data_IF_275378211813
#
_entry.id   IF_275378211813
#
_cell.length_a   1.000
_cell.length_b   1.000
_cell.length_c   1.000
_cell.angle_alpha   90.00
_cell.angle_beta   90.00
_cell.angle_gamma   90.00
#
_symmetry.space_group_name_H-M   'P 1'
#
loop_
_entity.id
_entity.type
_entity.pdbx_description
1 polymer ?
#
# COMPACT_ATOMS: atom_id res chain seq x y z
N UNK A 1 8.40 -61.24 -28.98
CA UNK A 1 9.54 -60.34 -29.15
C UNK A 1 8.81 -58.61 -29.70
N UNK A 2 8.08 -58.60 -30.61
CA UNK A 2 7.65 -57.19 -31.62
C UNK A 2 6.64 -56.44 -30.53
N UNK A 3 5.61 -57.46 -29.77
CA UNK A 3 4.23 -56.94 -29.07
C UNK A 3 5.30 -56.42 -27.32
N UNK A 4 6.27 -56.98 -27.13
CA UNK A 4 7.11 -56.59 -25.48
C UNK A 4 7.60 -54.68 -26.35
N UNK A 5 8.27 -54.69 -27.21
CA UNK A 5 8.91 -53.58 -27.39
C UNK A 5 7.54 -52.60 -27.67
N UNK A 6 6.44 -52.96 -28.44
CA UNK A 6 5.76 -52.24 -28.23
C UNK A 6 4.91 -51.28 -26.80
N UNK A 7 4.66 -52.24 -26.01
CA UNK A 7 4.50 -52.18 -23.90
C UNK A 7 4.98 -51.11 -24.08
N UNK A 8 6.53 -51.23 -23.79
CA UNK A 8 7.63 -50.62 -23.44
C UNK A 8 7.56 -49.23 -24.11
N UNK A 9 7.56 -49.37 -25.03
CA UNK A 9 7.50 -47.60 -25.90
C UNK A 9 6.04 -46.81 -25.36
N UNK A 10 4.94 -47.51 -25.22
CA UNK A 10 3.98 -47.00 -24.24
C UNK A 10 4.11 -46.59 -22.92
N UNK A 11 5.00 -47.58 -22.16
CA UNK A 11 5.40 -46.67 -20.77
C UNK A 11 6.08 -45.74 -20.93
N UNK A 12 7.04 -45.57 -21.69
CA UNK A 12 8.05 -44.37 -21.65
C UNK A 12 7.02 -43.15 -22.07
N UNK A 13 6.59 -43.12 -23.07
CA UNK A 13 5.31 -41.94 -23.80
C UNK A 13 4.54 -41.32 -22.36
N UNK A 14 3.74 -43.00 -20.95
CA UNK A 14 3.06 -41.94 -19.71
C UNK A 14 4.18 -41.29 -19.42
N UNK A 15 5.70 -41.55 -18.81
CA UNK A 15 6.65 -41.10 -18.06
C UNK A 15 7.03 -39.86 -18.64
N UNK A 16 6.46 -39.50 -19.68
CA UNK A 16 7.41 -38.06 -20.41
C UNK A 16 6.40 -36.91 -20.49
N UNK A 17 5.59 -37.51 -19.75
CA UNK A 17 4.73 -36.06 -19.22
C UNK A 17 3.99 -35.78 -17.82
N UNK A 18 4.96 -35.68 -17.48
CA UNK A 18 4.82 -35.28 -15.86
C UNK A 18 5.78 -34.18 -15.68
N UNK A 19 5.72 -33.06 -16.98
CA UNK A 19 6.17 -32.08 -16.74
C UNK A 19 5.62 -31.06 -14.74
N UNK A 20 6.13 -31.62 -13.93
CA UNK A 20 5.47 -31.04 -12.74
C UNK A 20 5.87 -29.35 -13.05
N UNK A 21 4.49 -28.48 -13.30
CA UNK A 21 4.75 -27.27 -13.37
C UNK A 21 4.62 -27.04 -11.80
N UNK A 22 5.98 -26.60 -11.38
CA UNK A 22 6.61 -26.27 -10.20
C UNK A 22 5.20 -25.14 -9.80
N UNK A 23 4.75 -25.49 -8.78
CA UNK A 23 3.72 -24.63 -7.97
C UNK A 23 4.13 -23.60 -7.71
N UNK A 24 3.20 -22.23 -8.16
CA UNK A 24 4.01 -20.95 -7.99
C UNK A 24 4.78 -20.12 -8.82
N UNK A 25 4.95 -19.33 -9.45
CA UNK A 25 5.92 -18.77 -10.22
C UNK A 25 5.80 -17.70 -8.88
N UNK A 26 7.25 -17.31 -8.78
CA UNK A 26 7.90 -16.63 -8.07
C UNK A 26 7.62 -15.11 -7.66
N UNK A 27 6.37 -14.37 -7.09
CA UNK A 27 6.04 -12.68 -7.49
C UNK A 27 7.08 -12.23 -7.08
N UNK A 28 7.79 -11.98 -7.59
CA UNK A 28 8.77 -10.64 -6.90
C UNK A 28 8.96 -9.27 -7.23
N UNK A 29 8.87 -8.29 -6.94
CA UNK A 29 9.09 -6.95 -7.40
C UNK A 29 10.34 -7.16 -7.06
N UNK A 30 11.33 -6.59 -7.93
CA UNK A 30 12.86 -6.66 -7.69
C UNK A 30 13.75 -5.44 -8.66
N UNK A 31 14.78 -4.63 -7.90
CA UNK A 31 15.50 -3.70 -8.24
C UNK A 31 16.65 -3.81 -8.04
N UNK A 32 17.22 -3.26 -9.00
CA UNK A 32 19.07 -2.84 -8.67
C UNK A 32 19.90 -1.84 -8.13
N UNK A 33 18.51 -0.79 -7.44
CA UNK A 33 19.18 0.47 -7.20
C UNK A 33 18.48 0.86 -6.17
N UNK A 34 18.88 1.44 -4.87
CA UNK A 34 17.98 1.95 -3.71
C UNK A 34 16.81 3.27 -4.48
N UNK A 35 15.72 2.92 -3.42
CA UNK A 35 14.71 4.27 -4.80
C UNK A 35 15.33 5.28 -3.44
N UNK A 36 14.55 6.57 -4.79
CA UNK A 36 14.78 8.18 -4.53
C UNK A 36 13.28 8.74 -4.18
N UNK A 37 12.43 8.16 -4.95
CA UNK A 37 10.91 8.68 -4.62
C UNK A 37 10.32 7.67 -3.99
N UNK A 38 9.48 8.23 -2.85
CA UNK A 38 8.66 7.47 -1.75
C UNK A 38 7.71 6.47 -2.29
N UNK A 39 6.80 7.61 -3.39
CA UNK A 39 5.64 7.24 -3.77
C UNK A 39 5.85 6.18 -4.77
N UNK A 40 7.12 6.17 -5.84
CA UNK A 40 7.27 5.59 -6.65
C UNK A 40 8.19 4.55 -6.66
N UNK A 41 8.95 4.42 -5.76
CA UNK A 41 10.12 3.28 -5.85
C UNK A 41 10.05 2.70 -4.41
N UNK A 42 9.81 3.20 -3.14
CA UNK A 42 9.96 2.42 -2.31
C UNK A 42 8.93 1.24 -1.80
N UNK A 43 9.36 0.32 -1.35
CA UNK A 43 8.41 -0.73 -1.25
C UNK A 43 7.82 -0.84 0.03
N UNK A 44 5.95 -1.16 -0.04
CA UNK A 44 5.63 -1.55 1.07
C UNK A 44 5.55 -2.77 2.13
N UNK A 45 6.00 -3.06 3.15
CA UNK A 45 5.85 -4.00 4.12
C UNK A 45 4.37 -3.70 5.07
N UNK A 46 3.87 -4.52 5.60
CA UNK A 46 2.93 -4.18 6.95
C UNK A 46 2.29 -5.02 7.48
N UNK A 47 1.30 -5.47 8.70
CA UNK A 47 0.77 -6.35 9.31
C UNK A 47 -0.64 -5.78 9.10
N UNK A 48 -1.57 -4.74 8.01
CA UNK A 48 -2.61 -4.71 8.80
C UNK A 48 -2.72 -3.24 9.97
N UNK A 49 -2.08 -3.22 10.23
CA UNK A 49 -2.19 -2.03 11.63
C UNK A 49 -1.07 -1.22 11.30
N UNK A 50 -0.06 -1.43 11.12
CA UNK A 50 1.74 -0.48 11.18
C UNK A 50 1.95 -1.27 9.26
N UNK A 51 2.39 -0.20 8.99
CA UNK A 51 3.30 -0.47 7.36
C UNK A 51 4.39 0.61 7.49
N UNK A 52 5.59 0.21 6.55
CA UNK A 52 6.53 0.69 6.13
C UNK A 52 6.98 0.70 4.85
N UNK A 53 7.23 2.00 4.16
CA UNK A 53 8.26 2.18 3.30
C UNK A 53 9.44 2.36 3.40
N UNK A 54 10.23 0.94 2.72
CA UNK A 54 11.57 1.07 2.98
C UNK A 54 12.10 1.65 1.04
N UNK A 55 13.62 1.78 1.32
CA UNK A 55 14.32 2.65 0.40
C UNK A 55 15.42 1.68 0.19
N UNK A 56 15.90 1.28 1.17
CA UNK A 56 16.96 0.28 0.59
C UNK A 56 18.37 0.45 0.64
N UNK A 57 18.37 1.95 1.00
CA UNK A 57 19.84 2.55 1.01
C UNK A 57 20.70 1.54 1.73
N UNK A 58 22.11 1.31 1.20
CA UNK A 58 23.13 0.74 1.64
C UNK A 58 23.77 1.27 3.10
N UNK A 59 23.92 2.74 2.67
CA UNK A 59 24.24 3.44 3.79
C UNK A 59 23.31 4.05 4.77
N UNK A 60 22.43 4.33 4.48
CA UNK A 60 21.36 5.16 5.61
C UNK A 60 19.90 4.90 4.67
N UNK A 61 19.50 3.84 5.56
CA UNK A 61 18.38 3.34 5.13
C UNK A 61 17.01 4.10 5.70
N UNK A 62 16.18 4.00 5.07
CA UNK A 62 15.00 5.35 5.18
C UNK A 62 13.71 4.45 5.26
N UNK A 63 13.28 4.17 6.62
CA UNK A 63 12.20 3.55 6.77
C UNK A 63 10.86 4.61 7.32
N UNK A 64 10.23 4.68 6.38
CA UNK A 64 8.90 6.15 6.43
C UNK A 64 7.66 5.15 7.10
N UNK A 65 7.35 4.82 8.21
CA UNK A 65 6.15 4.41 8.77
C UNK A 65 5.10 5.22 9.16
N UNK A 66 4.17 4.17 8.95
CA UNK A 66 3.02 4.34 9.22
C UNK A 66 1.98 3.77 10.62
N UNK A 67 0.85 3.83 11.31
CA UNK A 67 0.09 3.26 12.19
C UNK A 67 -1.23 3.66 11.48
N UNK A 68 -2.46 2.66 11.27
CA UNK A 68 -3.64 2.61 10.82
C UNK A 68 -4.47 3.78 11.47
N UNK A 69 -4.20 3.79 13.00
CA UNK A 69 -4.86 4.89 14.03
C UNK A 69 -4.72 5.97 13.75
N UNK A 70 -3.38 6.67 13.45
CA UNK A 70 -3.18 7.72 13.44
C UNK A 70 -3.51 9.11 12.89
N UNK A 71 -4.80 9.43 13.12
CA UNK A 71 -5.57 10.64 12.01
C UNK A 71 -5.46 11.74 13.02
N UNK A 72 -5.61 12.99 12.02
CA UNK A 72 -5.98 14.01 12.37
C UNK A 72 -7.90 14.46 12.33
N UNK A 73 -8.14 15.16 13.32
CA UNK A 73 -9.35 16.04 12.97
C UNK A 73 -10.34 14.65 14.10
N UNK A 74 -11.55 14.82 13.65
CA UNK A 74 -12.72 13.88 14.63
C UNK A 74 -13.01 14.85 15.88
N UNK A 75 -13.58 13.84 16.64
CA UNK A 75 -14.05 14.16 17.95
C UNK A 75 -12.97 14.59 18.94
N UNK A 76 -13.28 15.94 19.33
CA UNK A 76 -11.96 16.52 20.23
C UNK A 76 -11.26 17.46 19.22
N UNK A 77 -11.63 17.57 18.05
CA UNK A 77 -10.58 18.59 16.75
C UNK A 77 -10.93 19.87 17.00
N UNK A 78 -12.54 20.54 17.41
CA UNK A 78 -12.79 21.34 17.47
C UNK A 78 -13.95 21.44 18.08
N UNK A 79 -14.98 22.46 18.93
CA UNK A 79 -16.06 22.83 19.60
C UNK A 79 -17.57 22.94 18.43
N UNK A 80 -17.26 22.95 17.25
CA UNK A 80 -18.25 22.74 16.04
C UNK A 80 -18.62 20.98 15.40
N UNK A 81 -16.91 20.70 16.10
CA UNK A 81 -17.41 19.16 15.40
C UNK A 81 -18.57 18.34 15.20
N UNK A 82 -19.30 17.88 14.41
CA UNK A 82 -20.62 16.95 14.80
C UNK A 82 -20.27 16.00 13.26
N UNK A 83 -19.65 15.52 12.82
CA UNK A 83 -19.38 14.52 12.01
C UNK A 83 -19.37 14.95 10.27
N UNK A 84 -19.26 16.09 10.27
CA UNK A 84 -19.60 16.94 9.42
C UNK A 84 -21.11 17.74 8.94
N UNK A 85 -22.18 16.98 10.11
CA UNK A 85 -23.61 17.26 9.21
C UNK A 85 -23.94 18.32 9.86
N UNK A 86 -24.56 19.20 8.96
CA UNK A 86 -25.72 20.01 8.64
C UNK A 86 -26.65 20.03 9.21
N UNK A 87 -26.82 20.39 10.34
CA UNK A 87 -28.40 20.72 10.87
C UNK A 87 -29.27 21.11 10.17
N UNK A 88 -30.37 20.04 10.15
CA UNK A 88 -31.72 20.51 9.13
C UNK A 88 -31.52 20.31 7.89
N UNK A 89 -30.50 20.07 7.43
CA UNK A 89 -30.16 19.56 5.83
C UNK A 89 -31.49 18.64 5.07
N UNK A 90 -32.03 17.61 5.93
CA UNK A 90 -32.64 16.43 5.58
C UNK A 90 -34.52 17.27 5.17
N UNK A 91 -34.26 18.60 5.62
CA UNK A 91 -35.80 19.23 5.60
C UNK A 91 -35.60 19.31 3.89
N UNK A 92 -34.80 19.76 3.13
CA UNK A 92 -34.74 20.00 1.57
C UNK A 92 -34.70 18.73 0.77
N UNK A 93 -34.75 17.34 1.28
CA UNK A 93 -35.12 16.43 0.86
C UNK A 93 -36.52 16.34 -0.12
N UNK A 94 -37.79 16.69 0.05
CA UNK A 94 -38.83 16.90 -0.81
C UNK A 94 -38.92 17.27 -1.80
N UNK A 95 -38.57 18.98 -1.34
CA UNK A 95 -38.06 19.58 -3.02
C UNK A 95 -37.17 19.30 -3.80
N UNK A 96 -36.05 18.26 -3.56
CA UNK A 96 -35.11 18.02 -4.22
C UNK A 96 -35.73 16.80 -5.17
N UNK A 97 -36.42 15.98 -4.34
CA UNK A 97 -37.23 15.01 -5.09
C UNK A 97 -38.28 15.52 -6.48
N UNK A 98 -38.77 16.38 -5.84
CA UNK A 98 -39.71 17.11 -6.91
C UNK A 98 -39.25 17.76 -8.07
N UNK A 99 -38.11 18.26 -7.77
CA UNK A 99 -37.15 18.61 -9.07
C UNK A 99 -36.70 17.59 -9.77
N UNK A 100 -36.35 17.09 -9.00
CA UNK A 100 -35.83 15.69 -10.27
C UNK A 100 -37.10 14.76 -10.96
N UNK A 101 -37.93 14.76 -9.86
CA UNK A 101 -39.24 14.21 -10.62
C UNK A 101 -39.66 14.99 -11.89
N UNK A 102 -39.90 16.17 -11.59
CA UNK A 102 -39.98 17.24 -12.94
C UNK A 102 -38.85 17.36 -14.17
N UNK A 103 -37.93 16.49 -13.64
CA UNK A 103 -36.99 16.09 -15.22
C UNK A 103 -36.06 17.61 -15.04
N UNK A 104 -36.15 18.50 -13.66
CA UNK A 104 -35.25 19.82 -14.07
C UNK A 104 -33.63 19.58 -12.69
N UNK A 105 -33.07 18.65 -13.55
CA UNK A 105 -31.78 18.17 -12.83
C UNK A 105 -30.76 19.26 -12.49
N UNK A 106 -30.92 20.57 -13.03
CA UNK A 106 -30.19 21.73 -12.69
C UNK A 106 -30.74 22.07 -11.30
N UNK A 107 -32.01 22.77 -10.95
CA UNK A 107 -32.26 22.77 -9.73
C UNK A 107 -31.96 21.67 -8.50
N UNK A 108 -32.36 20.59 -9.12
CA UNK A 108 -32.63 19.45 -8.36
C UNK A 108 -30.62 19.69 -7.83
N UNK A 109 -30.01 19.86 -8.45
CA UNK A 109 -28.51 20.15 -8.21
C UNK A 109 -27.71 21.20 -7.36
N UNK A 110 -28.51 22.68 -7.50
CA UNK A 110 -28.37 23.51 -6.68
C UNK A 110 -28.15 23.39 -5.12
N UNK A 111 -29.88 23.19 -4.95
CA UNK A 111 -30.26 22.48 -4.08
C UNK A 111 -29.47 21.63 -3.25
N UNK A 112 -29.24 20.82 -4.10
CA UNK A 112 -28.29 19.64 -3.07
C UNK A 112 -26.92 20.10 -2.80
N UNK A 113 -26.16 20.91 -4.21
CA UNK A 113 -25.00 21.74 -3.50
C UNK A 113 -24.50 22.29 -2.70
N UNK A 114 -25.99 23.03 -2.63
CA UNK A 114 -26.26 24.17 -1.06
C UNK A 114 -26.84 23.63 0.26
N UNK A 115 -27.21 22.67 -0.03
CA UNK A 115 -28.03 22.03 1.28
C UNK A 115 -27.53 20.68 1.77
N UNK A 116 -27.24 19.67 1.13
CA UNK A 116 -26.93 18.47 1.28
C UNK A 116 -25.17 18.13 1.43
N UNK A 117 -24.53 19.18 1.06
CA UNK A 117 -22.81 19.09 1.58
C UNK A 117 -22.48 19.14 2.82
N UNK A 118 -22.05 18.42 3.43
CA UNK A 118 -21.45 18.58 4.90
C UNK A 118 -20.29 19.66 5.12
N UNK A 119 -20.55 19.98 6.06
CA UNK A 119 -19.56 21.14 6.41
C UNK A 119 -18.00 20.28 7.17
N UNK A 120 -17.14 21.41 6.82
CA UNK A 120 -15.70 21.39 7.39
C UNK A 120 -15.26 22.53 8.06
N UNK A 121 -15.21 22.52 9.27
CA UNK A 121 -14.49 23.47 9.93
C UNK A 121 -13.32 24.07 9.98
N UNK A 122 -12.49 24.97 9.38
CA UNK A 122 -11.65 25.20 9.33
C UNK A 122 -10.56 25.13 10.77
N UNK A 123 -9.12 24.66 10.65
CA UNK A 123 -8.44 24.37 11.36
C UNK A 123 -7.09 24.96 11.10
N UNK A 124 -6.25 25.32 11.87
CA UNK A 124 -4.72 25.97 11.54
C UNK A 124 -4.14 24.61 11.66
N UNK A 125 -3.32 24.46 10.51
CA UNK A 125 -2.37 23.51 10.33
C UNK A 125 -2.43 21.93 9.51
N UNK A 126 -4.35 22.16 9.37
CA UNK A 126 -4.97 21.02 8.72
C UNK A 126 -5.63 21.48 7.60
N UNK A 127 -5.29 20.80 6.43
CA UNK A 127 -5.81 21.58 5.44
C UNK A 127 -7.59 21.21 4.69
N UNK A 128 -8.11 19.58 6.02
CA UNK A 128 -8.89 19.05 5.95
C UNK A 128 -9.59 19.71 6.87
N UNK A 129 -9.30 20.54 8.18
CA UNK A 129 -10.38 21.39 9.36
C UNK A 129 -10.66 20.03 10.23
N UNK A 130 -11.17 20.14 10.58
CA UNK A 130 -11.98 19.50 11.83
C UNK A 130 -12.37 17.76 10.81
N UNK A 131 -12.43 17.49 9.80
CA UNK A 131 -12.39 16.70 9.32
C UNK A 131 -11.45 15.48 9.21
N UNK A 132 -10.16 16.57 8.79
CA UNK A 132 -8.95 15.75 8.87
C UNK A 132 -8.11 14.81 8.08
N UNK A 133 -7.03 13.96 8.24
CA UNK A 133 -6.63 13.12 7.06
C UNK A 133 -5.93 12.44 7.99
N UNK A 134 -5.11 10.82 7.30
CA UNK A 134 -4.67 10.46 7.93
C UNK A 134 -3.14 11.19 8.06
N UNK A 135 -2.33 10.82 9.27
CA UNK A 135 -1.00 11.06 9.12
C UNK A 135 0.17 10.15 9.11
N UNK A 136 1.47 10.35 8.41
CA UNK A 136 2.21 9.93 8.37
C UNK A 136 2.90 9.65 10.25
N UNK A 137 3.21 9.11 10.50
CA UNK A 137 4.18 8.54 11.96
C UNK A 137 5.37 9.04 12.21
N UNK A 138 6.21 8.94 10.77
CA UNK A 138 7.40 9.42 10.99
C UNK A 138 8.57 8.38 10.13
N UNK A 139 9.70 9.05 10.32
CA UNK A 139 10.63 7.86 9.82
C UNK A 139 11.85 7.50 10.69
N UNK A 140 12.03 6.48 10.35
CA UNK A 140 13.32 5.70 11.11
C UNK A 140 14.91 5.64 10.09
N UNK A 141 15.56 6.49 10.48
CA UNK A 141 16.72 6.50 9.92
C UNK A 141 17.74 5.26 10.25
N UNK A 142 18.38 4.50 9.65
CA UNK A 142 19.43 3.52 9.95
C UNK A 142 20.75 3.65 8.90
N UNK A 143 21.62 4.48 9.75
CA UNK A 143 23.46 4.75 9.62
C UNK A 143 24.02 3.45 9.57
N UNK A 144 24.42 2.92 8.76
CA UNK A 144 25.14 1.16 8.24
C UNK A 144 26.47 2.08 8.38
N UNK A 145 26.79 2.89 7.77
CA UNK A 145 28.64 3.44 8.01
C UNK A 145 29.02 1.95 7.24
N UNK A 146 28.79 1.48 5.90
CA UNK A 146 29.57 0.87 5.16
C UNK A 146 31.03 0.93 4.61
N UNK A 147 31.68 0.01 4.47
CA UNK A 147 33.42 0.77 4.39
C UNK A 147 33.55 -0.61 2.75
N UNK A 148 33.94 0.19 2.04
CA UNK A 148 34.12 -0.21 0.67
C UNK A 148 32.98 0.50 -0.49
N UNK A 149 33.65 -0.21 -1.93
CA UNK A 149 32.53 -0.06 -2.59
C UNK A 149 31.08 -0.80 -2.63
N UNK A 150 30.13 -0.51 -3.24
CA UNK A 150 28.98 -1.12 -3.02
C UNK A 150 29.09 -2.13 -4.37
N UNK A 151 29.09 -3.20 -4.15
CA UNK A 151 28.37 -3.98 -5.72
C UNK A 151 27.16 -5.14 -5.29
N UNK A 152 26.47 -5.38 -6.39
CA UNK A 152 25.52 -7.04 -6.54
C UNK A 152 24.62 -6.21 -5.84
N UNK A 153 24.12 -4.94 -5.64
CA UNK A 153 22.87 -4.71 -4.71
C UNK A 153 21.64 -5.37 -5.58
N UNK A 154 20.92 -5.46 -5.13
CA UNK A 154 18.85 -5.89 -5.26
C UNK A 154 18.10 -6.15 -3.57
N UNK A 155 17.05 -4.77 -4.12
CA UNK A 155 16.46 -4.63 -3.24
C UNK A 155 14.77 -5.35 -3.71
N UNK A 156 14.21 -6.10 -2.79
CA UNK A 156 12.83 -6.94 -3.50
C UNK A 156 11.93 -6.70 -2.40
N UNK A 157 10.66 -7.20 -3.08
CA UNK A 157 9.53 -7.64 -2.62
C UNK A 157 8.85 -8.83 -2.77
N UNK A 158 8.99 -9.53 -2.03
CA UNK A 158 8.50 -11.32 -2.50
C UNK A 158 6.99 -11.55 -1.57
N UNK A 159 5.90 -11.35 -2.66
CA UNK A 159 4.56 -11.26 -2.48
C UNK A 159 4.15 -12.79 -2.12
N UNK A 160 5.01 -13.68 -2.16
CA UNK A 160 4.37 -14.88 -1.62
C UNK A 160 4.49 -14.96 -0.23
N UNK A 161 5.76 -14.39 0.31
CA UNK A 161 5.80 -14.16 1.94
C UNK A 161 5.29 -13.29 2.81
N UNK A 162 4.96 -11.78 1.99
CA UNK A 162 4.97 -10.77 2.39
C UNK A 162 6.57 -9.72 3.11
N UNK A 163 7.45 -10.89 2.43
CA UNK A 163 8.70 -10.25 2.78
C UNK A 163 9.65 -9.24 1.94
N UNK A 164 10.14 -8.08 2.54
CA UNK A 164 10.93 -7.09 1.91
C UNK A 164 12.33 -7.65 2.09
N UNK A 165 13.10 -7.48 0.90
CA UNK A 165 14.45 -7.69 1.24
C UNK A 165 15.79 -6.73 0.29
N UNK A 166 16.91 -6.50 1.24
CA UNK A 166 17.72 -5.71 0.69
C UNK A 166 19.38 -6.58 0.56
N UNK A 167 19.71 -6.60 -0.36
CA UNK A 167 21.18 -7.72 -0.08
C UNK A 167 22.19 -6.74 -1.44
N UNK A 168 23.27 -6.89 -0.88
CA UNK A 168 24.98 -6.21 -0.95
C UNK A 168 25.76 -6.43 -0.42
N UNK A 169 26.90 -6.27 -0.85
CA UNK A 169 28.36 -6.42 -0.54
C UNK A 169 29.12 -5.33 -0.22
N UNK A 170 29.76 -4.57 0.12
CA UNK A 170 30.49 -3.57 0.90
C UNK A 170 31.81 -4.21 1.09
N UNK A 171 32.72 -3.59 0.10
CA UNK A 171 33.96 -4.83 -0.49
C UNK A 171 33.30 -6.14 -0.25
N UNK A 172 34.35 -6.64 0.82
CA UNK A 172 34.08 -8.36 1.07
C UNK A 172 32.92 -8.57 1.81
N UNK A 173 32.49 -8.25 2.66
CA UNK A 173 31.38 -8.11 3.76
C UNK A 173 29.84 -8.04 2.78
N UNK A 174 29.81 -8.89 2.93
CA UNK A 174 28.20 -9.71 2.46
C UNK A 174 27.20 -8.77 3.60
N UNK A 175 26.05 -8.34 3.04
CA UNK A 175 24.81 -7.12 4.18
C UNK A 175 23.61 -8.11 3.38
N UNK A 176 22.75 -8.16 4.46
CA UNK A 176 21.44 -8.41 4.00
C UNK A 176 20.51 -7.98 5.45
N UNK A 177 19.19 -7.35 5.10
CA UNK A 177 18.23 -6.82 5.24
C UNK A 177 16.73 -7.79 5.08
N UNK A 178 15.72 -7.63 6.16
CA UNK A 178 14.95 -8.68 6.36
C UNK A 178 13.73 -7.64 6.60
N UNK A 179 12.55 -7.19 5.83
CA UNK A 179 11.57 -6.37 6.76
C UNK A 179 10.24 -7.50 6.63
N UNK A 180 9.78 -7.14 7.46
CA UNK A 180 7.87 -7.78 7.42
C UNK A 180 7.41 -7.58 8.51
N UNK A 181 6.02 -7.05 8.38
CA UNK A 181 4.99 -6.95 9.07
C UNK A 181 4.89 -8.30 9.86
N UNK A 182 4.58 -8.15 11.33
CA UNK A 182 3.90 -9.33 12.10
C UNK A 182 2.61 -9.44 12.48
N UNK A 183 1.94 -9.98 11.95
CA UNK A 183 0.26 -10.06 12.37
C UNK A 183 0.23 -11.17 13.21
N UNK A 184 -0.34 -11.34 14.57
CA UNK A 184 -0.89 -12.37 14.95
C UNK A 184 -1.75 -13.52 14.73
#
# INVERSE_FOLDING_TARGET
MKRLIGLVFILLIFFACSKRIDKTAELVLWYDSPATDWMKEALPVGNGYMGVMFFGDPDKEHLQFSEGSLWAGGPGSGAQYNFGIREGAYRFLPEIREWLEQGNTSKAFELTSQHLSGIIHPREGLGFGDYGAQQTMGDLLVNVQNQGEISGYRREMNLNTGRGGVNYKAGEVTHSRTLFGVYP
#
